data_IF_213545547738
#
_entry.id   IF_213545547738
#
_cell.length_a   1.000
_cell.length_b   1.000
_cell.length_c   1.000
_cell.angle_alpha   90.00
_cell.angle_beta   90.00
_cell.angle_gamma   90.00
#
_symmetry.space_group_name_H-M   'P 1'
#
loop_
_entity.id
_entity.type
_entity.pdbx_description
1 polymer ?
#
# COMPACT_ATOMS: atom_id res chain seq x y z
N UNK A 1 48.40 -63.03 1.32
CA UNK A 1 47.16 -63.73 1.08
C UNK A 1 45.83 -62.70 1.62
N UNK A 2 45.01 -62.36 0.79
CA UNK A 2 43.65 -61.60 1.25
C UNK A 2 42.79 -62.18 2.35
N UNK A 3 42.14 -60.96 3.15
CA UNK A 3 41.20 -60.75 3.53
C UNK A 3 40.63 -59.12 4.00
N UNK A 4 40.11 -58.51 3.04
CA UNK A 4 39.70 -57.32 3.47
C UNK A 4 38.29 -57.61 3.97
N UNK A 5 37.97 -57.00 4.79
CA UNK A 5 36.66 -56.71 5.75
C UNK A 5 35.72 -55.68 4.81
N UNK A 6 34.89 -56.41 3.60
CA UNK A 6 33.94 -54.87 3.33
C UNK A 6 32.80 -54.08 4.59
N UNK A 7 33.31 -53.49 4.67
CA UNK A 7 32.09 -52.71 5.83
C UNK A 7 30.85 -51.78 4.44
N UNK A 8 30.05 -52.18 4.78
CA UNK A 8 28.60 -51.94 4.24
C UNK A 8 28.40 -50.84 4.44
N UNK A 9 28.79 -49.37 4.31
CA UNK A 9 28.26 -48.11 4.34
C UNK A 9 26.87 -47.58 3.83
N UNK A 10 25.91 -47.69 4.78
CA UNK A 10 24.03 -47.20 3.92
C UNK A 10 24.60 -46.01 4.46
N UNK A 11 24.16 -45.29 3.08
CA UNK A 11 23.46 -43.95 3.23
C UNK A 11 22.40 -44.14 3.94
N UNK A 12 22.12 -43.14 5.07
CA UNK A 12 20.82 -43.06 5.40
C UNK A 12 20.64 -41.22 4.72
N UNK A 13 19.61 -41.63 3.52
CA UNK A 13 19.55 -40.54 3.04
C UNK A 13 18.28 -39.40 4.33
N UNK A 14 18.51 -38.49 4.84
CA UNK A 14 18.08 -37.92 5.73
C UNK A 14 17.16 -36.39 4.48
N UNK A 15 16.51 -36.59 3.95
CA UNK A 15 15.34 -35.88 3.58
C UNK A 15 15.02 -34.33 4.42
N UNK A 16 15.54 -33.46 4.62
CA UNK A 16 15.17 -33.05 5.58
C UNK A 16 14.20 -31.51 4.63
N UNK A 17 12.77 -32.30 4.49
CA UNK A 17 11.73 -31.40 4.22
C UNK A 17 11.58 -30.62 5.10
N UNK A 18 12.18 -29.34 4.91
CA UNK A 18 12.37 -27.70 5.00
C UNK A 18 10.79 -27.72 4.79
N UNK A 19 9.63 -27.62 5.41
CA UNK A 19 8.31 -27.08 5.42
C UNK A 19 8.60 -25.91 5.22
N UNK A 20 8.13 -24.78 4.22
CA UNK A 20 8.29 -23.64 4.10
C UNK A 20 6.72 -23.44 4.64
N UNK A 21 6.80 -23.18 6.97
CA UNK A 21 6.02 -22.63 7.44
C UNK A 21 5.61 -21.44 7.06
N UNK A 22 4.51 -21.06 6.42
CA UNK A 22 3.37 -20.11 5.85
C UNK A 22 3.46 -19.68 7.67
N UNK A 23 3.96 -18.90 8.11
CA UNK A 23 3.77 -18.58 9.89
C UNK A 23 3.08 -17.47 9.50
N UNK A 24 1.72 -17.45 10.70
CA UNK A 24 0.57 -16.46 10.49
C UNK A 24 1.50 -15.05 10.56
N UNK A 25 1.00 -14.32 9.27
CA UNK A 25 1.20 -13.09 8.97
C UNK A 25 0.32 -12.02 9.86
N UNK A 26 0.29 -12.58 11.64
CA UNK A 26 -0.56 -11.94 12.54
C UNK A 26 0.41 -10.83 13.03
N UNK A 27 0.46 -10.18 11.90
CA UNK A 27 0.54 -8.50 12.28
C UNK A 27 -0.47 -8.00 13.33
N UNK A 28 -0.32 -7.60 14.54
CA UNK A 28 -1.05 -6.97 15.16
C UNK A 28 -1.93 -5.96 14.31
N UNK A 29 -3.33 -5.92 14.21
CA UNK A 29 -3.90 -4.93 13.84
C UNK A 29 -3.73 -4.12 15.04
N UNK A 30 -2.77 -2.79 14.85
CA UNK A 30 -2.68 -1.66 15.83
C UNK A 30 -3.75 -1.25 16.30
N UNK A 31 -4.65 -1.35 17.85
CA UNK A 31 -5.25 -0.54 18.32
C UNK A 31 -4.37 1.31 18.21
N UNK A 32 -5.15 1.83 17.13
CA UNK A 32 -4.66 3.11 16.94
C UNK A 32 -3.73 3.81 18.20
N UNK A 33 -2.37 4.08 17.48
CA UNK A 33 -1.37 4.96 18.11
C UNK A 33 -1.97 5.44 17.26
N UNK A 34 -2.18 7.11 17.52
CA UNK A 34 -2.13 8.32 17.32
C UNK A 34 -1.29 8.90 16.25
N UNK A 35 -0.92 8.87 15.27
CA UNK A 35 0.39 9.07 14.27
C UNK A 35 -0.82 10.55 12.76
N UNK A 36 -0.56 11.34 13.65
CA UNK A 36 -0.82 12.58 12.67
C UNK A 36 -2.98 12.67 12.57
N UNK A 37 -2.89 13.01 14.29
CA UNK A 37 -4.21 14.03 14.92
C UNK A 37 -3.81 15.38 14.18
N UNK A 38 -3.35 15.49 13.40
CA UNK A 38 -3.06 16.83 12.43
C UNK A 38 -2.81 16.53 11.26
N UNK A 39 -3.72 15.67 10.26
CA UNK A 39 -3.97 15.54 9.01
C UNK A 39 -4.70 16.25 8.65
N UNK A 40 -4.88 17.17 7.87
CA UNK A 40 -5.52 18.25 7.21
C UNK A 40 -6.89 17.48 6.32
N UNK A 41 -7.23 16.73 6.51
CA UNK A 41 -8.29 16.67 5.62
C UNK A 41 -9.48 17.20 5.68
N UNK A 42 -9.75 17.15 4.38
CA UNK A 42 -10.68 18.43 3.45
C UNK A 42 -12.60 18.14 4.48
N UNK A 43 -13.23 18.94 4.42
CA UNK A 43 -14.76 18.07 4.78
C UNK A 43 -15.14 17.06 3.79
N UNK A 44 -15.66 16.29 4.84
CA UNK A 44 -16.09 14.86 3.81
C UNK A 44 -15.09 13.76 3.87
N UNK A 45 -14.35 14.08 3.68
CA UNK A 45 -13.00 12.96 3.68
C UNK A 45 -12.33 12.45 4.96
N UNK A 46 -12.25 11.39 4.83
CA UNK A 46 -11.68 10.26 6.28
C UNK A 46 -9.58 10.93 6.18
N UNK A 47 -9.10 10.15 7.29
CA UNK A 47 -7.83 10.20 7.32
C UNK A 47 -7.88 8.39 7.48
N UNK A 48 -6.43 8.07 7.14
CA UNK A 48 -6.01 6.58 6.93
C UNK A 48 -4.29 7.28 7.87
N UNK A 49 -3.86 6.11 8.62
CA UNK A 49 -2.50 6.69 9.37
C UNK A 49 -2.06 4.64 9.68
N UNK A 50 -1.14 4.76 9.07
CA UNK A 50 -0.04 3.59 9.80
C UNK A 50 1.29 3.51 10.48
N UNK A 51 1.08 3.43 11.73
CA UNK A 51 2.18 4.14 12.37
C UNK A 51 3.46 3.10 11.71
N UNK A 52 3.50 1.88 11.61
CA UNK A 52 4.45 0.91 11.83
C UNK A 52 5.02 1.41 10.12
N UNK A 53 3.68 1.93 9.64
CA UNK A 53 4.57 2.32 8.20
C UNK A 53 5.10 3.59 7.85
N UNK A 54 4.63 4.40 8.83
CA UNK A 54 4.98 5.54 8.76
C UNK A 54 4.85 6.40 8.00
N UNK A 55 3.65 6.66 7.50
CA UNK A 55 2.62 7.49 7.05
C UNK A 55 0.91 7.37 7.30
N UNK A 56 0.73 8.63 6.69
CA UNK A 56 -0.57 9.13 6.42
C UNK A 56 -1.50 9.80 5.60
N UNK A 57 -2.45 9.18 4.76
CA UNK A 57 -3.15 10.33 4.14
C UNK A 57 -4.54 10.51 4.14
N UNK A 58 -5.39 11.60 3.53
CA UNK A 58 -6.91 11.56 3.65
C UNK A 58 -7.36 10.86 2.33
N UNK A 59 -8.01 10.46 2.30
CA UNK A 59 -8.80 9.71 0.98
C UNK A 59 -10.57 10.50 1.27
N UNK A 60 -11.52 10.04 -0.06
CA UNK A 60 -13.05 10.28 -0.29
C UNK A 60 -13.85 9.26 1.16
N UNK A 61 -14.44 9.90 1.86
CA UNK A 61 -15.40 9.31 2.84
C UNK A 61 -16.25 8.35 2.38
N UNK A 62 -16.49 8.48 0.82
CA UNK A 62 -17.53 7.65 0.18
C UNK A 62 -16.95 6.47 0.08
N UNK A 63 -15.50 6.24 0.25
CA UNK A 63 -14.59 4.96 0.08
C UNK A 63 -15.05 4.04 1.45
N UNK A 64 -15.05 2.46 0.86
CA UNK A 64 -14.66 1.60 1.57
C UNK A 64 -13.51 1.14 1.30
N UNK A 65 -13.04 0.48 2.13
CA UNK A 65 -11.48 -0.80 1.83
C UNK A 65 -11.07 -1.48 2.79
N UNK A 66 -10.36 -2.53 2.03
CA UNK A 66 -10.01 -3.79 2.88
C UNK A 66 -8.29 -3.79 2.67
N UNK A 67 -7.62 -3.75 3.87
CA UNK A 67 -5.92 -3.65 3.56
C UNK A 67 -5.53 -5.27 3.56
N UNK A 68 -4.58 -5.41 3.25
CA UNK A 68 -3.29 -6.64 2.94
C UNK A 68 -2.23 -6.25 2.72
N UNK A 69 -1.40 -6.74 4.18
CA UNK A 69 -0.02 -6.19 4.50
C UNK A 69 0.58 -7.63 3.66
N UNK A 70 1.51 -7.27 2.88
CA UNK A 70 2.78 -8.01 2.32
C UNK A 70 4.54 -7.80 2.17
N UNK A 71 4.80 -8.48 2.76
CA UNK A 71 6.23 -7.86 2.89
C UNK A 71 7.38 -8.23 1.53
N UNK A 72 8.21 -7.62 1.16
CA UNK A 72 8.66 -7.37 -0.45
C UNK A 72 10.33 -7.71 0.30
N UNK A 73 10.67 -8.16 -0.46
CA UNK A 73 12.37 -8.94 0.00
C UNK A 73 13.30 -8.22 -0.93
N UNK A 74 13.35 -7.56 -2.26
CA UNK A 74 14.10 -7.16 -3.03
C UNK A 74 13.35 -5.66 -3.75
N UNK A 75 13.14 -4.61 -3.36
CA UNK A 75 13.84 -4.23 -2.39
C UNK A 75 13.11 -4.47 -0.63
N UNK A 76 13.92 -4.52 0.13
CA UNK A 76 13.30 -4.93 1.11
C UNK A 76 12.11 -3.87 2.20
N UNK A 77 11.27 -4.40 1.96
CA UNK A 77 10.08 -3.42 1.92
C UNK A 77 8.54 -3.78 2.59
N UNK A 78 7.60 -3.24 2.82
CA UNK A 78 6.23 -3.43 2.97
C UNK A 78 4.82 -3.01 2.02
N UNK A 79 4.37 -3.54 1.50
CA UNK A 79 3.35 -3.41 0.97
C UNK A 79 2.38 -3.47 1.23
N UNK A 80 1.42 -2.40 1.52
CA UNK A 80 -0.11 -2.02 2.00
C UNK A 80 -1.11 -2.51 0.56
N UNK A 81 -1.78 -2.92 0.40
CA UNK A 81 -2.72 -2.96 -1.05
C UNK A 81 -4.07 -2.64 -0.07
N UNK A 82 -4.72 -1.95 -0.94
CA UNK A 82 -6.17 -1.67 -0.73
C UNK A 82 -6.89 -1.69 -1.42
N UNK A 83 -7.89 -2.43 -1.13
CA UNK A 83 -9.16 -3.35 -2.18
C UNK A 83 -10.58 -2.00 -1.48
N UNK A 84 -10.42 -0.54 -2.49
CA UNK A 84 -11.02 0.09 -2.54
C UNK A 84 -12.67 -0.03 -2.91
N UNK A 85 -13.70 0.43 -2.40
CA UNK A 85 -15.00 0.54 -3.20
C UNK A 85 -15.80 1.63 -2.67
N UNK A 86 -16.32 2.72 -4.02
CA UNK A 86 -16.67 4.02 -3.59
C UNK A 86 -18.32 3.15 -3.22
N UNK A 87 -18.98 3.65 -2.10
CA UNK A 87 -20.02 2.97 -1.41
C UNK A 87 -21.39 4.25 -1.55
N UNK A 88 -21.45 5.59 -1.56
CA UNK A 88 -22.40 6.63 -1.00
C UNK A 88 -23.57 6.19 -1.94
N UNK A 89 -24.29 5.12 -1.37
CA UNK A 89 -25.66 5.24 -1.30
C UNK A 89 -26.67 5.51 -0.28
N UNK A 90 -27.33 6.61 -0.17
CA UNK A 90 -28.03 7.27 0.93
C UNK A 90 -29.26 6.57 0.91
N UNK A 91 -30.29 5.75 1.72
CA UNK A 91 -31.76 5.43 1.56
C UNK A 91 -31.74 6.64 2.75
N UNK A 92 -32.75 7.42 2.01
CA UNK A 92 -33.41 8.83 2.82
C UNK A 92 -34.59 7.85 4.39
N UNK A 93 -34.76 8.94 5.29
CA UNK A 93 -35.19 8.21 5.93
C UNK A 93 -36.49 8.24 5.43
N UNK A 94 -37.51 6.81 5.95
CA UNK A 94 -38.67 6.69 5.61
C UNK A 94 -40.07 7.65 5.72
N UNK A 95 -40.65 7.96 5.06
CA UNK A 95 -41.85 8.86 5.56
C UNK A 95 -43.03 8.29 5.65
N UNK A 96 -43.73 8.57 7.27
CA UNK A 96 -44.73 7.38 7.54
C UNK A 96 -45.72 7.05 6.56
N UNK A 97 -46.12 6.14 5.89
CA UNK A 97 -47.31 6.19 4.93
C UNK A 97 -47.25 6.58 3.83
N UNK A 98 -45.57 6.69 3.20
CA UNK A 98 -45.03 6.51 2.02
C UNK A 98 -44.60 5.34 1.84
N UNK A 99 -44.16 4.72 0.61
CA UNK A 99 -43.32 3.98 0.51
C UNK A 99 -41.69 4.20 0.22
N UNK A 100 -41.24 3.38 1.06
CA UNK A 100 -39.47 3.22 1.26
C UNK A 100 -38.99 3.58 0.11
N UNK A 101 -38.26 4.73 0.47
CA UNK A 101 -37.04 5.73 -0.34
C UNK A 101 -36.30 5.07 -1.25
N UNK A 102 -36.10 5.13 -2.62
CA UNK A 102 -35.10 4.24 -2.98
C UNK A 102 -33.81 4.32 -2.84
N UNK A 103 -32.45 4.05 -2.13
CA UNK A 103 -31.06 4.70 -2.15
C UNK A 103 -30.94 5.11 -3.97
N UNK A 104 -29.79 6.44 -3.03
CA UNK A 104 -29.63 7.27 -4.18
C UNK A 104 -28.32 7.65 -4.19
N UNK A 105 -27.67 6.94 -4.81
CA UNK A 105 -26.22 6.65 -5.24
C UNK A 105 -25.16 6.97 -5.80
N UNK A 106 -24.07 7.73 -5.69
CA UNK A 106 -23.57 8.49 -6.50
C UNK A 106 -22.95 7.97 -7.78
N UNK A 107 -22.68 8.37 -8.59
CA UNK A 107 -22.38 8.06 -10.21
C UNK A 107 -21.17 6.95 -9.89
N UNK A 108 -20.30 6.77 -9.03
CA UNK A 108 -19.64 5.99 -8.68
C UNK A 108 -19.78 4.74 -7.48
N UNK A 109 -20.68 4.68 -7.13
CA UNK A 109 -21.06 3.47 -6.31
C UNK A 109 -20.88 2.29 -6.75
N UNK A 110 -20.06 1.50 -6.09
CA UNK A 110 -20.20 -0.18 -6.23
C UNK A 110 -18.86 -0.14 -7.33
N UNK A 111 -18.10 0.91 -7.80
CA UNK A 111 -16.88 0.78 -8.56
C UNK A 111 -16.21 0.39 -7.51
N UNK A 112 -15.04 -0.25 -8.32
CA UNK A 112 -13.82 -0.81 -7.42
C UNK A 112 -12.20 -0.68 -7.92
N UNK A 113 -11.51 -0.27 -7.07
CA UNK A 113 -9.95 -0.03 -7.34
C UNK A 113 -8.91 -0.78 -6.54
N UNK A 114 -7.72 -0.61 -7.19
CA UNK A 114 -6.65 -1.09 -6.22
C UNK A 114 -5.87 0.29 -6.01
N UNK A 115 -5.09 0.13 -5.13
CA UNK A 115 -4.40 1.21 -4.20
C UNK A 115 -3.05 0.44 -3.52
N UNK A 116 -1.72 0.65 -4.26
CA UNK A 116 -0.83 -0.35 -3.41
C UNK A 116 0.14 0.84 -2.98
N UNK A 117 0.41 0.97 -2.03
CA UNK A 117 1.45 1.75 -1.49
C UNK A 117 2.64 0.77 -0.72
N UNK A 118 4.12 0.96 -1.41
CA UNK A 118 5.14 -0.27 -1.40
C UNK A 118 5.84 1.09 -0.32
N UNK A 119 6.20 0.38 1.02
CA UNK A 119 7.28 1.55 2.13
C UNK A 119 8.49 0.39 1.82
N UNK A 120 9.73 1.32 1.00
CA UNK A 120 11.09 0.81 0.78
C UNK A 120 12.10 0.99 1.73
N UNK A 121 13.29 0.49 2.04
CA UNK A 121 14.63 0.91 2.60
C UNK A 121 14.79 2.13 1.98
N UNK A 122 15.04 2.88 2.52
CA UNK A 122 15.93 4.12 1.81
C UNK A 122 17.53 3.85 1.71
N UNK A 123 18.24 2.79 2.15
CA UNK A 123 19.73 2.42 1.93
C UNK A 123 20.21 3.36 1.65
N UNK A 124 20.32 4.32 2.50
CA UNK A 124 21.43 5.71 2.71
C UNK A 124 21.23 6.44 1.19
N UNK A 125 20.74 6.43 0.21
CA UNK A 125 20.08 7.14 -1.18
C UNK A 125 20.04 8.66 -0.79
N UNK A 126 21.05 9.38 -1.43
CA UNK A 126 21.16 10.73 -1.51
C UNK A 126 19.98 11.37 -1.72
N UNK A 127 19.28 11.10 -2.65
CA UNK A 127 18.09 11.96 -3.34
C UNK A 127 17.83 10.40 -3.84
N UNK A 128 16.32 10.84 -4.51
CA UNK A 128 14.95 9.99 -5.03
C UNK A 128 15.89 9.56 -6.64
N UNK A 129 16.31 10.50 -7.32
CA UNK A 129 17.50 9.78 -8.64
C UNK A 129 17.99 8.88 -8.39
N UNK A 130 18.87 8.89 -7.02
CA UNK A 130 20.18 8.23 -7.12
C UNK A 130 19.40 6.80 -6.11
N UNK A 131 18.39 6.72 -5.80
CA UNK A 131 17.57 5.31 -5.31
C UNK A 131 16.54 4.85 -6.15
N UNK A 132 15.62 5.97 -7.42
CA UNK A 132 15.24 5.01 -8.41
C UNK A 132 16.34 4.40 -9.65
N UNK A 133 17.49 5.21 -9.71
CA UNK A 133 18.57 4.37 -10.59
C UNK A 133 19.36 3.35 -10.29
N UNK A 134 19.01 2.82 -8.69
CA UNK A 134 19.65 1.91 -8.13
C UNK A 134 18.48 0.70 -8.36
N UNK A 135 17.17 1.22 -7.91
CA UNK A 135 16.34 0.21 -7.63
C UNK A 135 15.07 -0.10 -8.38
N UNK A 136 14.83 0.65 -9.95
CA UNK A 136 14.06 0.87 -10.78
C UNK A 136 14.54 0.56 -11.97
N UNK A 137 13.19 0.13 -12.89
CA UNK A 137 13.68 -0.16 -14.45
C UNK A 137 14.47 1.20 -14.71
N UNK A 138 15.30 0.85 -16.15
CA UNK A 138 16.39 2.25 -15.99
C UNK A 138 15.49 3.32 -17.47
N UNK A 139 15.02 2.83 -17.89
CA UNK A 139 13.76 3.03 -18.53
C UNK A 139 12.86 4.11 -18.14
N UNK A 140 12.59 3.68 -16.64
CA UNK A 140 11.38 4.87 -16.09
C UNK A 140 11.86 6.22 -16.34
N UNK A 141 11.81 7.52 -16.44
CA UNK A 141 12.05 8.92 -16.10
C UNK A 141 10.68 8.80 -14.98
N UNK A 142 11.64 9.97 -14.25
CA UNK A 142 11.48 10.60 -12.74
C UNK A 142 10.73 12.28 -13.16
N UNK A 143 9.39 12.47 -13.04
CA UNK A 143 9.09 13.77 -13.58
C UNK A 143 9.17 14.76 -11.40
N UNK A 144 9.48 15.52 -10.77
CA UNK A 144 9.44 16.07 -9.85
C UNK A 144 8.23 16.22 -9.39
N UNK A 145 7.95 15.86 -8.20
CA UNK A 145 6.23 16.63 -7.57
C UNK A 145 6.54 17.04 -6.42
N UNK A 146 5.29 17.73 -5.96
CA UNK A 146 5.16 18.09 -4.53
C UNK A 146 4.20 16.90 -3.99
N UNK A 147 4.59 16.60 -2.91
CA UNK A 147 4.00 15.16 -2.31
C UNK A 147 4.00 14.78 -1.03
N UNK A 148 2.96 15.65 0.20
CA UNK A 148 2.76 16.05 1.36
C UNK A 148 4.35 16.78 1.99
N UNK A 149 4.88 16.23 2.87
CA UNK A 149 5.98 16.28 3.53
C UNK A 149 7.08 15.81 3.32
N UNK A 150 7.05 15.37 2.14
CA UNK A 150 8.10 14.35 1.82
C UNK A 150 9.39 15.18 1.18
N UNK A 151 11.10 14.46 1.51
CA UNK A 151 12.07 15.20 1.05
C UNK A 151 12.33 15.73 -0.22
N UNK A 152 11.99 14.41 -1.20
CA UNK A 152 11.70 14.59 -2.60
C UNK A 152 10.21 13.53 -2.74
N UNK A 153 9.84 14.21 -4.10
CA UNK A 153 8.76 13.69 -4.38
C UNK A 153 8.70 13.58 -6.32
N UNK A 154 8.77 12.21 -6.51
CA UNK A 154 8.25 12.23 -7.94
C UNK A 154 7.20 11.43 -8.75
N UNK A 155 6.87 11.76 -9.69
CA UNK A 155 6.13 10.56 -10.64
C UNK A 155 6.98 10.09 -11.75
N UNK A 156 6.67 8.38 -12.09
CA UNK A 156 7.33 7.70 -12.94
C UNK A 156 6.76 8.06 -14.15
N UNK A 157 7.47 7.57 -15.51
CA UNK A 157 6.60 7.50 -16.90
C UNK A 157 5.65 6.08 -16.58
N UNK A 158 5.37 5.27 -15.87
CA UNK A 158 4.42 4.52 -15.48
C UNK A 158 3.17 4.66 -14.92
N UNK A 159 3.39 6.12 -14.46
CA UNK A 159 2.24 6.96 -14.03
C UNK A 159 2.21 6.38 -11.66
N UNK A 160 2.89 5.50 -11.63
CA UNK A 160 3.53 5.32 -10.07
C UNK A 160 4.12 7.29 -9.46
N UNK A 161 3.93 7.28 -8.55
CA UNK A 161 4.67 8.21 -7.59
C UNK A 161 5.11 7.62 -6.55
N UNK A 162 6.26 7.99 -6.28
CA UNK A 162 7.56 7.79 -5.35
C UNK A 162 7.82 9.29 -4.43
N UNK A 163 8.01 8.88 -2.79
CA UNK A 163 8.08 9.82 -2.39
C UNK A 163 9.98 9.41 -1.48
N UNK A 164 10.56 10.15 -1.65
CA UNK A 164 11.85 10.23 -0.87
C UNK A 164 11.18 10.60 0.40
N UNK A 165 11.25 9.95 1.79
CA UNK A 165 11.54 10.44 3.04
C UNK A 165 12.49 10.46 3.89
N UNK A 166 12.70 10.73 4.97
CA UNK A 166 13.90 10.28 6.09
C UNK A 166 14.55 9.14 5.51
N UNK A 167 13.71 8.05 6.23
CA UNK A 167 14.45 6.82 6.21
C UNK A 167 13.80 5.70 5.23
N UNK A 168 12.82 5.99 4.33
CA UNK A 168 11.95 5.49 3.37
C UNK A 168 11.49 5.89 2.16
N UNK A 169 11.70 4.88 1.29
CA UNK A 169 10.99 5.63 -0.41
C UNK A 169 9.53 4.75 -0.60
N UNK A 170 8.48 5.79 -0.41
CA UNK A 170 7.04 5.37 -0.56
C UNK A 170 6.64 5.39 -2.10
N UNK A 171 6.28 4.54 -2.54
CA UNK A 171 5.75 4.13 -3.78
C UNK A 171 4.01 3.84 -3.96
N UNK A 172 3.31 5.18 -4.25
CA UNK A 172 1.95 4.85 -5.22
C UNK A 172 2.09 4.45 -5.71
N UNK A 173 1.15 3.25 -5.88
CA UNK A 173 0.43 2.44 -7.85
C UNK A 173 -0.92 2.53 -7.37
N UNK A 174 -1.52 3.02 -8.37
CA UNK A 174 -2.65 3.26 -8.46
C UNK A 174 -3.12 2.36 -9.31
N UNK A 175 -4.52 1.19 -9.52
CA UNK A 175 -4.56 0.42 -10.51
C UNK A 175 -6.16 0.98 -10.30
N UNK A 176 -6.68 1.01 -11.64
CA UNK A 176 -8.68 0.73 -11.61
C UNK A 176 -8.54 -0.77 -11.94
N UNK A 177 -10.05 -0.95 -11.38
CA UNK A 177 -10.35 -1.85 -11.03
C UNK A 177 -11.99 -2.35 -11.80
N UNK A 178 -13.19 -2.76 -11.15
CA UNK A 178 -14.27 -3.20 -11.83
C UNK A 178 -14.64 -1.55 -12.08
N UNK A 179 -15.69 -1.15 -13.20
CA UNK A 179 -16.20 0.02 -13.39
C UNK A 179 -15.10 1.29 -13.01
N UNK A 180 -13.80 1.36 -13.17
CA UNK A 180 -13.10 2.08 -13.38
C UNK A 180 -13.20 3.25 -13.03
N UNK A 181 -12.94 3.28 -11.06
CA UNK A 181 -12.95 3.81 -10.00
C UNK A 181 -11.68 4.71 -10.36
N UNK A 182 -12.02 6.32 -10.30
CA UNK A 182 -10.98 7.52 -10.55
C UNK A 182 -10.00 7.15 -9.47
N UNK A 183 -8.98 6.41 -9.04
CA UNK A 183 -8.35 6.51 -8.08
C UNK A 183 -7.25 7.60 -8.23
N UNK A 184 -6.73 8.21 -9.57
CA UNK A 184 -5.89 8.95 -10.19
C UNK A 184 -6.12 10.30 -9.90
N UNK A 185 -7.31 10.42 -10.35
CA UNK A 185 -8.12 12.29 -9.93
C UNK A 185 -8.40 12.40 -8.22
N UNK A 186 -9.05 10.97 -7.57
CA UNK A 186 -9.01 11.13 -6.54
C UNK A 186 -7.96 11.34 -5.57
N UNK A 187 -6.67 10.65 -5.58
CA UNK A 187 -5.51 10.98 -4.89
C UNK A 187 -4.65 12.17 -5.15
N UNK A 188 -4.59 12.35 -6.61
CA UNK A 188 -3.83 13.65 -6.63
C UNK A 188 -4.30 14.67 -6.35
N UNK A 189 -5.63 15.13 -5.90
CA UNK A 189 -6.14 16.00 -5.34
C UNK A 189 -5.93 16.25 -3.46
N UNK A 190 -5.03 15.16 -3.56
CA UNK A 190 -5.12 14.55 -1.78
C UNK A 190 -3.73 14.30 -1.65
N UNK A 191 -2.51 14.79 -2.63
CA UNK A 191 -1.00 14.62 -2.34
C UNK A 191 -0.43 15.92 -1.14
N UNK A 192 -1.26 16.56 -1.14
CA UNK A 192 -0.89 17.67 0.09
C UNK A 192 -1.40 17.00 1.35
N UNK A 193 -1.90 16.40 1.70
CA UNK A 193 -2.76 16.25 2.83
C UNK A 193 -2.10 14.88 3.25
N UNK A 194 -1.06 14.09 2.07
CA UNK A 194 0.27 12.99 2.67
C UNK A 194 1.08 13.28 4.03
N UNK A 195 1.40 12.66 4.95
CA UNK A 195 2.51 12.76 5.69
C UNK A 195 3.48 11.46 5.89
N UNK A 196 4.68 12.05 6.17
CA UNK A 196 5.52 10.84 6.16
C UNK A 196 6.41 11.11 7.62
N UNK A 197 6.12 10.18 8.18
CA UNK A 197 6.77 10.27 9.88
C UNK A 197 8.75 10.48 9.35
N UNK A 198 9.31 10.89 10.25
CA UNK A 198 10.43 11.87 9.76
C UNK A 198 11.33 11.09 10.62
#
# INVERSE_FOLDING_TARGET
MRLALRLISIPLLAIVLVACQIGPTDRPVPSVSQIGSDLKCSVGDHAFEDAQAGWGFCYPGTWKYNERANQSASPSGLDLTFDITDVPCASPSPVQGQPTPRPICSPGAGQFAFMIISTYDRGGAPSLAAWAQSNLDKKLTLEPIQWGNAVEGGKLSDGRRVALTPQHVIMLDLRAGFGNLDLEGAMSARLGTWKFLI
#
